data_IF_500967357128
#
_entry.id   IF_500967357128
#
_cell.length_a   1.000
_cell.length_b   1.000
_cell.length_c   1.000
_cell.angle_alpha   90.00
_cell.angle_beta   90.00
_cell.angle_gamma   90.00
#
_symmetry.space_group_name_H-M   'P 1'
#
loop_
_entity.id
_entity.type
_entity.pdbx_description
1 polymer ?
#
# COMPACT_ATOMS: atom_id res chain seq x y z
N UNK A 1 -9.75 18.04 2.64
CA UNK A 1 -9.68 16.70 1.89
C UNK A 1 -9.62 15.92 2.94
N UNK A 2 -10.73 15.06 2.82
CA UNK A 2 -11.44 14.20 4.12
C UNK A 2 -11.81 12.66 2.92
N UNK A 3 -11.41 12.79 2.00
CA UNK A 3 -11.73 11.41 1.68
C UNK A 3 -10.03 10.18 0.96
N UNK A 4 -9.97 9.22 0.64
CA UNK A 4 -8.37 8.98 -0.11
C UNK A 4 -9.00 9.26 -1.36
N UNK A 5 -9.93 9.47 -1.74
CA UNK A 5 -10.20 9.81 -3.23
C UNK A 5 -9.63 11.76 -3.54
N UNK A 6 -9.77 12.29 -2.04
CA UNK A 6 -8.78 13.56 -2.54
C UNK A 6 -7.67 13.96 -2.49
N UNK A 7 -6.90 12.61 -1.80
CA UNK A 7 -5.73 12.25 -2.02
C UNK A 7 -5.16 11.78 -2.84
N UNK A 8 -6.10 10.80 -3.92
CA UNK A 8 -5.59 10.69 -5.14
C UNK A 8 -5.73 11.41 -6.50
N UNK A 9 -6.75 12.62 -6.17
CA UNK A 9 -6.58 13.68 -7.15
C UNK A 9 -5.59 14.54 -6.95
N UNK A 10 -5.30 14.51 -5.79
CA UNK A 10 -3.74 15.56 -5.05
C UNK A 10 -2.62 15.03 -6.07
N UNK A 11 -2.71 13.83 -5.95
CA UNK A 11 -1.40 12.81 -6.47
C UNK A 11 -1.62 12.99 -7.82
N UNK A 12 -2.46 13.08 -8.42
CA UNK A 12 -2.73 13.15 -9.97
C UNK A 12 -2.41 14.44 -10.18
N UNK A 13 -3.03 15.28 -9.78
CA UNK A 13 -2.48 16.84 -9.68
C UNK A 13 -0.95 17.38 -9.75
N UNK A 14 -0.28 16.69 -8.93
CA UNK A 14 1.36 16.33 -8.45
C UNK A 14 2.04 16.17 -9.86
N UNK A 15 1.37 14.68 -10.11
CA UNK A 15 2.16 14.16 -11.32
C UNK A 15 1.90 15.07 -12.54
N UNK A 16 1.05 15.57 -12.64
CA UNK A 16 0.92 16.89 -14.23
C UNK A 16 1.38 17.73 -13.45
N UNK A 17 1.73 18.46 -12.67
CA UNK A 17 2.72 19.58 -12.13
C UNK A 17 4.46 19.30 -12.67
N UNK A 18 4.32 17.83 -11.87
CA UNK A 18 6.03 17.57 -12.24
C UNK A 18 5.94 16.59 -13.97
N UNK A 19 5.00 17.23 -14.71
CA UNK A 19 5.13 16.66 -16.22
C UNK A 19 5.88 14.93 -16.37
N UNK A 20 5.15 14.17 -15.14
CA UNK A 20 5.68 12.70 -15.43
C UNK A 20 4.54 12.22 -16.67
N UNK A 21 5.75 11.28 -17.85
CA UNK A 21 5.58 10.49 -18.25
C UNK A 21 6.23 8.96 -18.52
N UNK A 22 4.88 8.32 -18.78
CA UNK A 22 5.13 6.99 -18.71
C UNK A 22 6.03 5.93 -17.36
N UNK A 23 5.72 7.06 -16.30
CA UNK A 23 6.35 6.67 -15.03
C UNK A 23 5.96 5.54 -14.31
N UNK A 24 6.53 4.95 -13.57
CA UNK A 24 6.48 3.82 -12.81
C UNK A 24 6.46 4.01 -11.22
N UNK A 25 4.28 4.13 -10.71
CA UNK A 25 3.67 3.67 -10.08
C UNK A 25 3.96 2.98 -8.89
N UNK A 26 4.97 3.33 -7.85
CA UNK A 26 5.23 2.56 -7.00
C UNK A 26 4.69 2.63 -5.48
N UNK A 27 4.03 1.89 -4.71
CA UNK A 27 3.55 2.13 -3.92
C UNK A 27 3.09 0.85 -2.76
N UNK A 28 3.40 1.25 -1.56
CA UNK A 28 3.24 0.27 0.01
C UNK A 28 1.59 0.86 0.78
N UNK A 29 1.30 -0.43 0.50
CA UNK A 29 0.40 0.04 2.33
C UNK A 29 -1.02 0.42 1.65
N UNK A 30 -0.82 1.66 2.63
CA UNK A 30 -1.96 2.75 2.69
C UNK A 30 -1.99 3.32 1.27
N UNK A 31 -0.67 3.63 0.31
CA UNK A 31 -0.50 4.47 -0.74
C UNK A 31 -0.50 3.76 -2.17
N UNK A 32 -0.55 2.46 -1.82
CA UNK A 32 -0.79 1.47 -2.17
C UNK A 32 -2.52 1.12 -3.04
N UNK A 33 -3.20 1.98 -1.90
CA UNK A 33 -4.61 2.27 -2.13
C UNK A 33 -4.53 3.67 -3.08
N UNK A 34 -4.01 4.56 -2.38
CA UNK A 34 -3.84 6.20 -3.03
C UNK A 34 -3.39 5.59 -4.38
N UNK A 35 -2.36 4.80 -4.84
CA UNK A 35 -2.39 4.72 -6.02
C UNK A 35 -3.10 4.04 -7.08
N UNK A 36 -3.98 3.04 -6.41
CA UNK A 36 -5.37 2.50 -7.22
C UNK A 36 -6.11 3.13 -7.50
N UNK A 37 -6.51 4.30 -6.39
CA UNK A 37 -7.68 5.56 -6.56
C UNK A 37 -7.35 6.29 -7.43
N UNK A 38 -5.84 6.61 -8.03
CA UNK A 38 -5.60 7.14 -8.84
C UNK A 38 -5.85 6.72 -10.39
N UNK A 39 -5.37 5.37 -10.60
CA UNK A 39 -4.75 4.60 -11.72
C UNK A 39 -6.61 4.37 -12.09
N UNK A 40 -7.41 3.63 -11.39
CA UNK A 40 -8.96 4.12 -11.74
C UNK A 40 -9.65 5.44 -12.24
N UNK A 41 -8.53 6.59 -12.12
CA UNK A 41 -9.19 7.80 -12.24
C UNK A 41 -8.69 7.95 -13.64
N UNK A 42 -7.15 8.05 -13.60
CA UNK A 42 -6.56 8.52 -14.79
C UNK A 42 -5.09 8.14 -14.25
N UNK A 43 -4.24 6.98 -15.54
CA UNK A 43 -4.08 6.47 -15.96
C UNK A 43 -2.32 6.82 -16.65
N UNK A 44 -2.58 8.18 -17.17
CA UNK A 44 -2.12 8.37 -18.51
C UNK A 44 -0.57 8.96 -18.25
N UNK A 45 -0.31 9.20 -17.00
CA UNK A 45 1.31 9.88 -16.61
C UNK A 45 1.89 7.96 -16.13
N UNK A 46 1.50 7.02 -16.26
CA UNK A 46 1.86 6.04 -15.94
C UNK A 46 2.46 5.14 -17.17
N UNK A 47 3.41 4.03 -17.00
CA UNK A 47 3.30 3.19 -17.46
C UNK A 47 2.96 1.68 -17.24
N UNK A 48 3.92 1.68 -15.87
CA UNK A 48 3.54 0.32 -14.93
C UNK A 48 3.40 0.70 -13.55
N UNK A 49 2.66 0.04 -12.72
CA UNK A 49 2.17 0.36 -11.15
C UNK A 49 2.93 -0.87 -10.54
N UNK A 50 3.91 -1.13 -9.40
CA UNK A 50 3.76 -1.77 -8.39
C UNK A 50 3.13 -1.60 -7.06
N UNK A 51 2.12 -2.20 -6.86
CA UNK A 51 1.84 -2.64 -5.58
C UNK A 51 2.23 -3.25 -4.08
N UNK A 52 2.70 -2.57 -3.42
CA UNK A 52 3.29 -4.03 -2.22
C UNK A 52 2.33 -3.83 -1.21
N UNK A 53 2.07 -4.29 -0.97
CA UNK A 53 0.80 -4.79 0.24
C UNK A 53 0.03 -4.18 0.27
N UNK A 54 -1.10 -3.85 -1.05
CA UNK A 54 -1.63 -2.18 -1.14
C UNK A 54 -2.85 -2.82 -0.04
N UNK A 55 -3.90 -1.72 0.10
CA UNK A 55 -5.06 -1.79 1.24
C UNK A 55 -5.90 -1.07 -0.27
N UNK A 56 -7.12 -0.96 0.69
CA UNK A 56 -8.52 -0.42 -0.17
C UNK A 56 -9.27 -0.93 -0.61
N UNK A 57 -9.53 -2.45 -1.31
CA UNK A 57 -10.10 -2.95 -1.45
C UNK A 57 -10.77 -4.15 -0.64
N UNK A 58 -11.87 -4.66 -0.16
CA UNK A 58 -12.64 -5.66 0.50
C UNK A 58 -13.02 -6.59 -0.72
N UNK A 59 -13.00 -7.68 -0.89
CA UNK A 59 -13.12 -8.62 -1.58
C UNK A 59 -14.16 -9.80 -1.06
N UNK A 60 -14.29 -10.21 0.11
CA UNK A 60 -14.90 -11.03 0.77
C UNK A 60 -16.48 -10.74 1.62
N UNK A 61 -16.47 -11.33 2.59
CA UNK A 61 -18.30 -10.85 3.30
C UNK A 61 -17.92 -9.83 3.60
N UNK A 62 -19.17 -8.79 4.48
CA UNK A 62 -18.95 -8.20 5.37
C UNK A 62 -18.09 -8.42 6.76
N UNK A 63 -18.65 -9.50 7.11
CA UNK A 63 -18.15 -9.70 8.28
C UNK A 63 -16.51 -10.32 8.37
N UNK A 64 -16.18 -10.72 7.19
CA UNK A 64 -14.87 -11.05 7.25
C UNK A 64 -13.29 -10.32 7.30
N UNK A 65 -12.69 -10.05 7.98
CA UNK A 65 -11.52 -9.38 8.28
C UNK A 65 -10.24 -10.07 7.31
N UNK A 66 -10.14 -9.14 6.36
CA UNK A 66 -9.05 -9.45 5.29
C UNK A 66 -7.76 -8.44 5.84
N UNK A 67 -8.15 -7.43 6.26
CA UNK A 67 -6.95 -6.23 6.56
C UNK A 67 -7.22 -6.53 8.23
N UNK A 68 -5.76 -7.01 8.60
CA UNK A 68 -5.55 -7.21 9.74
C UNK A 68 -5.79 -5.67 10.80
N UNK A 69 -6.32 -5.28 11.76
CA UNK A 69 -6.86 -4.67 12.76
C UNK A 69 -5.80 -4.25 13.72
N UNK A 70 -4.86 -3.57 12.96
CA UNK A 70 -3.39 -2.82 13.40
C UNK A 70 -3.29 -2.08 14.65
N UNK A 71 -4.77 -1.21 14.42
CA UNK A 71 -5.00 -0.47 15.92
C UNK A 71 -5.21 -1.10 17.27
N UNK A 72 -5.88 -2.23 17.14
CA UNK A 72 -6.08 -3.19 18.14
C UNK A 72 -5.06 -4.07 18.85
N UNK A 73 -4.14 -3.91 18.15
CA UNK A 73 -3.10 -4.26 18.30
C UNK A 73 -2.18 -3.70 19.67
N UNK A 74 -1.34 -4.55 20.32
CA UNK A 74 -0.36 -4.37 20.97
C UNK A 74 0.84 -3.99 20.32
N UNK A 75 1.87 -2.96 21.05
CA UNK A 75 3.02 -2.81 20.95
C UNK A 75 3.78 -4.25 20.13
N UNK A 76 3.75 -4.99 21.10
CA UNK A 76 4.92 -6.41 20.77
C UNK A 76 4.32 -7.00 19.32
N UNK A 77 3.02 -7.05 19.78
CA UNK A 77 2.54 -7.95 18.32
C UNK A 77 1.85 -6.98 17.07
N UNK A 78 1.75 -5.88 17.10
CA UNK A 78 1.62 -4.87 15.95
C UNK A 78 2.83 -5.50 14.90
N UNK A 79 4.36 -5.23 16.06
CA UNK A 79 5.59 -5.81 15.52
C UNK A 79 5.90 -6.89 14.33
N UNK A 80 5.41 -7.50 15.43
CA UNK A 80 5.35 -9.20 15.10
C UNK A 80 4.44 -9.69 13.81
N UNK A 81 3.30 -8.89 13.74
CA UNK A 81 2.34 -8.62 12.54
C UNK A 81 2.96 -8.37 11.53
N UNK A 82 3.60 -6.60 11.46
CA UNK A 82 3.84 -6.07 10.48
C UNK A 82 5.19 -6.10 9.83
N UNK A 83 6.65 -6.96 10.49
CA UNK A 83 7.59 -7.24 10.40
C UNK A 83 8.21 -8.55 9.92
N UNK A 84 9.15 -9.21 9.54
CA UNK A 84 9.53 -9.76 9.36
C UNK A 84 10.90 -10.55 10.97
N UNK A 85 11.46 -9.67 10.58
CA UNK A 85 11.89 -9.06 11.93
C UNK A 85 11.62 -7.88 12.82
N UNK A 86 10.94 -8.40 13.81
CA UNK A 86 10.04 -7.75 14.97
C UNK A 86 11.22 -6.30 15.53
N UNK A 87 12.80 -6.78 15.48
CA UNK A 87 13.42 -5.96 16.13
C UNK A 87 13.74 -4.57 15.74
N UNK A 88 13.38 -4.68 14.02
CA UNK A 88 14.63 -4.09 13.13
C UNK A 88 12.94 -2.86 13.15
N UNK A 89 11.93 -3.06 13.56
CA UNK A 89 10.74 -2.39 13.42
C UNK A 89 10.76 -1.50 14.78
N UNK A 90 11.62 -1.80 16.16
CA UNK A 90 11.53 -0.82 17.06
C UNK A 90 12.06 0.54 17.06
N UNK A 91 11.13 1.45 17.30
CA UNK A 91 11.52 3.01 17.36
C UNK A 91 11.72 3.01 18.90
N UNK A 92 12.48 3.19 19.31
CA UNK A 92 12.72 4.26 20.85
C UNK A 92 12.12 5.81 20.26
N UNK A 93 10.92 6.25 21.17
CA UNK A 93 10.36 7.00 20.90
C UNK A 93 10.76 8.36 21.92
N UNK A 94 11.55 7.63 23.24
CA UNK A 94 12.59 8.57 24.40
C UNK A 94 13.29 9.27 23.75
N UNK A 95 14.13 8.67 22.47
CA UNK A 95 15.30 9.20 22.18
C UNK A 95 14.89 10.34 21.00
N UNK A 96 13.75 10.52 20.78
CA UNK A 96 13.56 11.73 19.53
C UNK A 96 13.51 12.92 19.88
N UNK A 97 13.69 14.07 18.64
CA UNK A 97 13.03 15.40 19.27
C UNK A 97 11.53 15.66 19.11
N UNK A 98 11.12 16.71 20.18
CA UNK A 98 9.38 16.89 20.30
C UNK A 98 9.39 17.26 18.58
N UNK A 99 10.12 17.61 17.83
CA UNK A 99 9.18 17.60 16.59
C UNK A 99 9.25 16.81 15.69
N UNK A 100 10.06 15.40 15.77
CA UNK A 100 9.99 14.56 15.19
C UNK A 100 8.47 13.50 16.16
N UNK A 101 8.55 13.90 17.24
CA UNK A 101 7.12 13.09 17.94
C UNK A 101 5.90 13.88 17.38
N UNK A 102 5.77 15.14 17.18
CA UNK A 102 4.70 15.87 16.67
C UNK A 102 4.49 14.96 15.38
N UNK A 103 5.60 15.01 14.40
CA UNK A 103 4.94 14.51 13.20
C UNK A 103 4.66 12.84 12.76
N UNK A 104 5.29 12.13 13.79
CA UNK A 104 4.74 10.76 13.87
C UNK A 104 3.47 10.93 14.44
N UNK A 105 3.17 11.89 15.54
CA UNK A 105 1.58 11.79 15.60
C UNK A 105 0.54 11.84 15.13
N UNK A 106 1.29 13.46 14.12
CA UNK A 106 0.40 13.67 12.77
C UNK A 106 0.24 12.54 11.81
N UNK A 107 0.72 12.34 11.10
CA UNK A 107 0.88 10.91 10.36
C UNK A 107 -0.15 9.62 10.92
N UNK A 108 -0.38 9.75 12.36
CA UNK A 108 -1.21 8.50 12.74
C UNK A 108 -2.38 8.98 12.89
N UNK A 109 -2.72 10.49 13.40
CA UNK A 109 -3.97 11.12 13.28
C UNK A 109 -4.10 10.49 11.75
N UNK A 110 -3.68 11.04 10.86
CA UNK A 110 -3.86 11.60 9.40
C UNK A 110 -4.34 10.22 8.60
N UNK A 111 -3.50 9.06 9.45
CA UNK A 111 -4.09 7.80 8.84
C UNK A 111 -5.19 7.34 9.09
N UNK A 112 -5.31 7.65 10.83
CA UNK A 112 -6.61 7.46 11.31
C UNK A 112 -7.45 7.98 10.84
N UNK A 113 -7.54 8.86 10.08
CA UNK A 113 -8.65 9.93 9.75
C UNK A 113 -8.86 9.45 8.61
N UNK A 114 -8.06 8.73 7.46
CA UNK A 114 -8.45 8.54 5.97
C UNK A 114 -8.66 7.04 6.14
N UNK A 115 -8.31 6.46 6.65
CA UNK A 115 -8.52 4.90 6.71
C UNK A 115 -9.38 4.19 7.75
N UNK A 116 -10.08 4.95 8.54
CA UNK A 116 -10.80 4.38 9.87
C UNK A 116 -12.14 3.61 9.44
N UNK A 117 -12.76 4.83 8.17
CA UNK A 117 -14.49 4.34 8.21
C UNK A 117 -14.91 5.05 6.87
N UNK A 118 -14.81 3.36 5.93
CA UNK A 118 -14.39 2.22 6.25
C UNK A 118 -13.46 1.86 6.43
N UNK A 119 -12.86 0.19 7.81
CA UNK A 119 -11.35 0.27 8.15
C UNK A 119 -10.85 0.07 6.62
N UNK A 120 -9.52 0.51 6.19
CA UNK A 120 -8.68 0.50 5.44
C UNK A 120 -8.79 -0.13 4.02
N UNK A 121 -10.22 0.63 3.45
CA UNK A 121 -10.45 -0.22 2.12
C UNK A 121 -11.72 1.03 1.58
N UNK A 122 -12.10 1.40 0.39
CA UNK A 122 -13.01 1.87 -0.59
C UNK A 122 -14.18 0.54 -0.78
N UNK A 123 -15.17 0.48 -0.54
CA UNK A 123 -16.37 -0.10 -0.67
C UNK A 123 -16.67 -0.10 -2.57
N UNK A 124 -16.46 0.82 -2.85
CA UNK A 124 -16.33 0.91 -4.61
C UNK A 124 -15.30 0.33 -5.55
N UNK A 125 -13.79 0.39 -4.56
CA UNK A 125 -12.89 0.08 -5.52
C UNK A 125 -12.98 -0.79 -6.37
N UNK A 126 -13.42 -2.26 -5.56
CA UNK A 126 -13.11 -3.34 -6.11
C UNK A 126 -14.15 -3.40 -7.32
N UNK A 127 -14.81 -2.81 -7.51
CA UNK A 127 -15.66 -2.64 -8.93
C UNK A 127 -15.27 -1.85 -9.72
N UNK A 128 -14.16 -1.15 -9.60
CA UNK A 128 -13.63 -0.26 -10.74
C UNK A 128 -11.87 -0.92 -11.17
N UNK A 129 -11.91 -1.84 -10.62
CA UNK A 129 -9.86 -2.76 -10.59
C UNK A 129 -9.97 -2.81 -12.33
N UNK A 130 -10.94 -3.01 -13.01
CA UNK A 130 -10.58 -3.84 -13.86
C UNK A 130 -10.53 -2.49 -15.12
N UNK A 131 -10.71 -1.01 -14.83
CA UNK A 131 -10.16 0.17 -15.30
C UNK A 131 -9.01 0.21 -15.42
N UNK A 132 -8.31 -0.38 -14.39
CA UNK A 132 -6.86 -0.15 -14.58
C UNK A 132 -5.86 -1.09 -15.90
N UNK A 133 -5.62 -0.78 -16.46
CA UNK A 133 -4.72 -0.98 -17.79
C UNK A 133 -3.60 -1.20 -17.64
N UNK A 134 -2.73 -0.54 -17.15
CA UNK A 134 -1.25 -0.54 -16.70
C UNK A 134 -1.18 -1.81 -16.27
N UNK A 135 0.01 -2.31 -16.86
CA UNK A 135 0.63 -3.47 -16.27
C UNK A 135 0.89 -3.40 -14.70
N UNK A 136 0.68 -4.18 -14.29
CA UNK A 136 0.72 -4.04 -12.46
C UNK A 136 1.30 -5.41 -11.73
N UNK A 137 2.02 -5.34 -10.94
CA UNK A 137 2.54 -6.02 -9.94
C UNK A 137 2.14 -6.02 -8.70
N UNK A 138 1.98 -6.80 -8.18
CA UNK A 138 1.13 -6.91 -6.81
C UNK A 138 2.70 -7.71 -5.75
N UNK A 139 3.02 -6.95 -4.99
CA UNK A 139 4.16 -7.55 -4.08
C UNK A 139 3.56 -7.86 -2.73
N UNK A 140 4.31 -9.00 -1.77
CA UNK A 140 3.80 -9.48 -0.79
C UNK A 140 4.99 -9.97 -0.14
N UNK A 141 5.40 -9.41 1.12
CA UNK A 141 6.39 -9.80 2.41
C UNK A 141 5.92 -11.51 2.29
N UNK A 142 6.75 -12.34 2.26
CA UNK A 142 6.29 -13.91 3.04
C UNK A 142 5.81 -13.94 4.10
N UNK A 143 6.00 -12.75 4.86
CA UNK A 143 5.84 -12.82 6.47
C UNK A 143 5.02 -11.63 6.89
N UNK A 144 4.50 -11.29 5.46
CA UNK A 144 3.07 -10.11 6.09
C UNK A 144 2.16 -10.73 6.71
N UNK A 145 1.96 -10.11 7.97
CA UNK A 145 0.73 -10.71 9.07
C UNK A 145 -0.53 -9.62 8.77
N UNK A 146 -0.32 -8.55 7.95
CA UNK A 146 -1.50 -7.03 7.53
C UNK A 146 -2.47 -8.04 6.75
N UNK A 147 -1.80 -8.27 5.77
CA UNK A 147 -2.69 -8.64 4.18
C UNK A 147 -2.40 -9.99 3.81
N UNK A 148 -3.04 -11.34 3.97
CA UNK A 148 -2.86 -12.59 3.42
C UNK A 148 -2.46 -12.52 1.95
N UNK A 149 -2.05 -13.73 1.58
CA UNK A 149 -1.93 -14.36 -0.17
C UNK A 149 -3.10 -14.53 -0.28
N UNK A 150 -4.30 -14.65 -0.02
CA UNK A 150 -5.72 -14.68 -0.82
C UNK A 150 -5.86 -13.57 -0.81
N UNK A 151 -5.76 -12.17 -0.26
CA UNK A 151 -6.09 -11.03 -0.44
C UNK A 151 -5.06 -10.48 -1.42
N UNK A 152 -4.08 -10.31 -1.69
CA UNK A 152 -3.15 -10.31 -2.82
C UNK A 152 -3.82 -10.59 -3.74
N UNK A 153 -3.79 -12.58 -3.96
CA UNK A 153 -4.63 -12.74 -5.33
C UNK A 153 -5.41 -12.76 -6.09
N UNK A 154 -6.58 -12.36 -4.91
CA UNK A 154 -7.98 -11.44 -5.17
C UNK A 154 -7.35 -10.16 -6.11
N UNK A 155 -6.38 -9.16 -5.44
CA UNK A 155 -5.89 -7.95 -6.36
C UNK A 155 -5.62 -8.35 -7.60
N UNK A 156 -4.79 -9.47 -7.74
CA UNK A 156 -4.42 -9.91 -8.71
C UNK A 156 -5.73 -10.32 -10.11
N UNK A 157 -6.50 -10.50 -9.57
CA UNK A 157 -7.46 -11.52 -10.00
C UNK A 157 -8.30 -9.91 -10.61
N UNK A 158 -8.65 -9.32 -9.55
CA UNK A 158 -9.35 -7.85 -10.43
C UNK A 158 -8.54 -7.03 -11.12
N UNK A 159 -7.79 -6.83 -11.64
CA UNK A 159 -6.68 -6.11 -12.35
C UNK A 159 -6.56 -6.89 -14.02
N UNK A 160 -7.13 -6.19 -15.01
CA UNK A 160 -7.07 -6.67 -15.76
C UNK A 160 -5.66 -7.43 -16.67
N UNK A 161 -4.45 -6.46 -16.14
CA UNK A 161 -2.88 -6.88 -16.71
C UNK A 161 -2.29 -6.41 -15.43
N UNK A 162 -2.39 -8.17 -14.54
CA UNK A 162 -1.37 -7.89 -13.67
C UNK A 162 -1.28 -9.65 -13.11
N UNK A 163 -0.07 -9.58 -12.41
CA UNK A 163 0.77 -10.58 -11.93
C UNK A 163 1.08 -10.64 -10.31
N UNK A 164 1.57 -11.15 -9.75
CA UNK A 164 1.75 -10.74 -8.13
C UNK A 164 3.15 -11.90 -7.87
N UNK A 165 3.94 -11.19 -6.75
CA UNK A 165 5.34 -11.82 -6.45
C UNK A 165 5.46 -11.92 -4.74
N UNK A 166 5.80 -12.72 -4.23
CA UNK A 166 6.16 -12.68 -2.92
C UNK A 166 7.87 -12.43 -2.72
N UNK A 167 8.06 -11.60 -1.59
CA UNK A 167 9.32 -11.19 -1.15
C UNK A 167 9.87 -12.04 -0.22
N UNK A 168 10.92 -12.89 0.01
CA UNK A 168 11.35 -13.69 0.64
C UNK A 168 12.03 -12.59 2.23
N UNK A 169 11.59 -12.65 3.38
CA UNK A 169 12.02 -12.67 4.69
C UNK A 169 11.96 -10.57 4.46
N UNK A 170 10.68 -10.57 4.11
CA UNK A 170 10.04 -9.35 4.47
C UNK A 170 8.86 -9.33 5.49
N UNK A 171 8.12 -8.54 5.71
CA UNK A 171 6.97 -8.40 6.50
C UNK A 171 5.85 -7.41 5.18
N UNK A 172 4.93 -6.70 6.20
CA UNK A 172 4.38 -5.32 5.60
C UNK A 172 5.04 -4.40 5.19
N UNK A 173 6.14 -3.79 5.72
CA UNK A 173 6.58 -2.94 5.23
C UNK A 173 8.19 -3.13 4.26
N UNK A 174 8.24 -3.98 3.22
CA UNK A 174 8.89 -4.50 1.99
C UNK A 174 10.07 -3.82 1.63
N UNK A 175 9.32 -2.54 1.48
CA UNK A 175 10.52 -1.25 1.07
C UNK A 175 11.23 -1.22 2.00
N UNK A 176 11.54 -0.77 3.34
CA UNK A 176 11.92 -0.95 4.55
C UNK A 176 12.66 -2.16 4.82
N UNK A 177 12.20 -3.55 4.65
CA UNK A 177 12.88 -4.90 5.24
C UNK A 177 13.65 -5.01 3.92
N UNK A 178 13.45 -5.40 2.88
CA UNK A 178 14.01 -5.91 1.55
C UNK A 178 13.96 -4.44 0.65
N UNK A 179 14.76 -3.60 0.80
CA UNK A 179 14.84 -2.56 0.23
C UNK A 179 15.20 -2.73 -1.46
N UNK A 180 16.72 -3.46 -1.78
CA UNK A 180 17.24 -3.90 -2.55
C UNK A 180 16.35 -5.03 -3.38
N UNK A 181 15.53 -6.18 -2.68
CA UNK A 181 14.68 -7.26 -3.39
C UNK A 181 13.70 -6.20 -3.80
N UNK A 182 13.17 -5.15 -3.84
CA UNK A 182 12.17 -4.16 -3.78
C UNK A 182 12.43 -3.26 -5.18
N UNK A 183 13.32 -3.08 -5.13
CA UNK A 183 13.87 -2.17 -6.30
C UNK A 183 14.05 -2.94 -7.64
N UNK A 184 14.75 -4.26 -6.81
CA UNK A 184 14.96 -5.36 -8.12
C UNK A 184 13.72 -5.44 -9.07
N UNK A 185 12.75 -6.18 -8.20
CA UNK A 185 11.61 -6.42 -8.66
C UNK A 185 10.53 -5.34 -9.57
N UNK A 186 11.25 -4.08 -9.01
CA UNK A 186 10.35 -2.79 -9.61
C UNK A 186 11.43 -2.48 -11.21
N UNK A 187 12.27 -2.78 -10.90
CA UNK A 187 12.96 -2.95 -12.16
C UNK A 187 13.10 -3.74 -13.40
N UNK A 188 12.98 -4.95 -12.48
CA UNK A 188 12.56 -6.16 -13.58
C UNK A 188 11.32 -6.20 -14.05
N UNK A 189 10.12 -5.74 -13.46
CA UNK A 189 9.08 -5.76 -13.84
C UNK A 189 8.64 -4.53 -14.93
N UNK A 190 9.30 -3.65 -14.52
CA UNK A 190 9.09 -2.21 -15.67
C UNK A 190 10.54 -2.23 -16.53
N UNK A 191 11.10 -3.22 -17.08
CA UNK A 191 12.14 -3.60 -18.29
C UNK A 191 11.08 -3.87 -19.29
N UNK A 192 11.79 -2.82 -20.30
CA UNK A 192 11.06 -2.63 -21.68
C UNK A 192 11.23 -4.22 -22.64
#
# INVERSE_FOLDING_TARGET
MTSVEDLAYLMLDLADTLGLENAVLAANSFGGWIAAEMLVRNQSRFGHAVLAAPFGCKFGERTEREITDIHALDQARLLQTTWADADRGRVDLTAKAEAELAQIAQAREAWALFGWKPYMHNPRLRYWLHRINVPTLILRGESDGVVGQDYVNNWAAGLANASSQTIADAGHYIPNEQPQAFIDAVRAFAAP
#
